data_IF_811199451016
#
_entry.id   IF_811199451016
#
_cell.length_a   1.000
_cell.length_b   1.000
_cell.length_c   1.000
_cell.angle_alpha   90.00
_cell.angle_beta   90.00
_cell.angle_gamma   90.00
#
_symmetry.space_group_name_H-M   'P 1'
#
loop_
_entity.id
_entity.type
_entity.pdbx_description
1 polymer ?
#
# COMPACT_ATOMS: atom_id res chain seq x y z
N UNK A 1 37.34 -24.61 31.59
CA UNK A 1 36.86 -22.58 31.72
C UNK A 1 36.94 -22.62 30.48
N UNK A 2 38.25 -22.22 29.81
CA UNK A 2 38.20 -21.71 28.72
C UNK A 2 37.06 -21.82 27.46
N UNK A 3 36.87 -23.39 27.47
CA UNK A 3 36.14 -24.09 26.45
C UNK A 3 34.65 -23.37 26.59
N UNK A 4 34.37 -23.13 27.80
CA UNK A 4 32.75 -22.75 28.65
C UNK A 4 32.40 -21.20 28.04
N UNK A 5 33.84 -20.33 28.24
CA UNK A 5 33.89 -19.34 27.32
C UNK A 5 33.21 -18.97 26.18
N UNK A 6 34.47 -20.15 25.24
CA UNK A 6 34.55 -19.97 23.94
C UNK A 6 32.92 -20.29 23.38
N UNK A 7 32.10 -21.32 24.17
CA UNK A 7 31.19 -21.49 24.30
C UNK A 7 29.89 -20.32 24.13
N UNK A 8 29.89 -19.44 25.34
CA UNK A 8 29.44 -18.59 25.26
C UNK A 8 29.00 -17.34 24.48
N UNK A 9 30.72 -17.33 23.65
CA UNK A 9 30.82 -16.29 23.21
C UNK A 9 30.26 -16.79 21.44
N UNK A 10 30.56 -17.55 21.22
CA UNK A 10 30.02 -18.12 20.09
C UNK A 10 28.35 -17.87 20.20
N UNK A 11 27.92 -18.68 21.20
CA UNK A 11 26.18 -18.71 21.12
C UNK A 11 25.84 -17.00 21.09
N UNK A 12 26.73 -15.76 21.63
CA UNK A 12 26.27 -14.31 22.06
C UNK A 12 25.97 -14.02 20.19
N UNK A 13 27.16 -14.31 19.51
CA UNK A 13 27.55 -14.25 18.32
C UNK A 13 25.91 -14.63 17.51
N UNK A 14 26.10 -16.02 17.46
CA UNK A 14 24.79 -16.88 16.52
C UNK A 14 23.74 -16.17 17.31
N UNK A 15 22.97 -16.25 18.37
CA UNK A 15 21.99 -15.16 18.88
C UNK A 15 21.94 -13.82 18.21
N UNK A 16 22.51 -13.11 17.78
CA UNK A 16 22.54 -11.56 17.41
C UNK A 16 22.03 -11.94 16.09
N UNK A 17 22.81 -13.05 15.06
CA UNK A 17 22.08 -13.22 13.61
C UNK A 17 20.75 -13.63 13.55
N UNK A 18 20.41 -14.55 14.76
CA UNK A 18 19.11 -15.56 14.63
C UNK A 18 17.94 -14.74 15.14
N UNK A 19 18.42 -13.97 16.02
CA UNK A 19 16.96 -12.91 16.82
C UNK A 19 16.93 -11.47 16.08
N UNK A 20 17.89 -11.43 15.06
CA UNK A 20 17.80 -9.97 14.23
C UNK A 20 18.02 -10.21 12.87
N UNK A 21 17.52 -11.14 12.23
CA UNK A 21 17.89 -11.63 10.60
C UNK A 21 18.23 -10.24 10.18
N UNK A 22 17.23 -9.28 9.69
CA UNK A 22 17.61 -8.09 9.43
C UNK A 22 19.51 -7.36 8.78
N UNK A 23 19.64 -7.94 10.05
CA UNK A 23 21.45 -7.75 10.40
C UNK A 23 22.28 -8.45 9.22
N UNK A 24 21.41 -9.40 8.92
CA UNK A 24 22.33 -10.15 7.94
C UNK A 24 21.98 -9.73 6.26
N UNK A 25 21.32 -8.85 6.13
CA UNK A 25 20.80 -8.27 4.97
C UNK A 25 21.57 -7.08 4.69
N UNK A 26 22.91 -6.52 5.46
CA UNK A 26 23.78 -5.41 5.15
C UNK A 26 25.01 -6.51 4.83
N UNK A 27 25.98 -5.65 3.79
CA UNK A 27 27.05 -6.33 3.90
C UNK A 27 27.96 -6.88 5.24
N UNK A 28 28.69 -7.55 5.21
CA UNK A 28 29.61 -8.17 6.44
C UNK A 28 31.26 -7.40 5.93
N UNK A 29 31.71 -6.66 7.24
CA UNK A 29 32.69 -5.31 7.28
C UNK A 29 33.99 -6.12 8.37
N UNK A 30 33.14 -7.30 8.89
CA UNK A 30 34.38 -7.91 10.12
C UNK A 30 35.36 -8.18 9.75
N UNK A 31 35.60 -8.50 8.29
CA UNK A 31 37.15 -9.09 8.22
C UNK A 31 38.39 -7.54 8.04
N UNK A 32 37.11 -6.55 8.01
CA UNK A 32 38.30 -5.13 7.61
C UNK A 32 38.12 -4.25 8.98
N UNK A 33 38.08 -5.26 10.29
CA UNK A 33 37.93 -4.83 11.30
C UNK A 33 39.19 -4.27 11.82
N UNK A 34 39.78 -3.05 12.11
CA UNK A 34 41.69 -2.92 12.07
C UNK A 34 41.57 -2.19 13.88
N UNK A 35 42.31 -2.89 14.81
CA UNK A 35 42.63 -2.82 16.27
C UNK A 35 41.32 -3.10 16.50
N UNK A 36 40.19 -3.89 16.41
CA UNK A 36 38.86 -3.86 16.78
C UNK A 36 38.23 -2.50 17.18
N UNK A 37 38.60 -1.64 16.56
CA UNK A 37 37.39 -0.70 16.66
C UNK A 37 37.19 0.29 15.93
N UNK A 38 37.93 0.18 14.34
CA UNK A 38 37.65 0.86 13.17
C UNK A 38 37.19 0.18 11.91
N UNK A 39 36.55 0.54 11.09
CA UNK A 39 36.53 0.31 10.01
C UNK A 39 36.54 1.33 8.61
N UNK A 40 37.60 0.88 7.72
CA UNK A 40 37.69 2.03 6.70
C UNK A 40 37.19 1.18 5.45
N UNK A 41 36.43 1.79 4.58
CA UNK A 41 35.37 1.60 3.27
C UNK A 41 36.27 2.63 2.17
N UNK A 42 36.92 2.25 1.56
CA UNK A 42 37.16 3.00 0.36
C UNK A 42 36.41 3.15 -1.07
N UNK A 43 36.01 3.99 -1.11
CA UNK A 43 34.64 4.76 -1.83
C UNK A 43 34.98 5.08 -3.44
N UNK A 44 34.80 4.59 -4.52
CA UNK A 44 35.46 4.84 -5.63
C UNK A 44 34.77 6.43 -5.70
N UNK A 45 35.48 7.55 -6.36
CA UNK A 45 34.57 9.18 -6.89
C UNK A 45 34.07 8.97 -7.89
N UNK A 46 33.49 9.96 -8.30
CA UNK A 46 32.02 9.92 -9.44
C UNK A 46 33.28 9.62 -10.73
N UNK A 47 32.61 9.25 -11.58
CA UNK A 47 33.58 8.66 -12.88
C UNK A 47 33.53 9.74 -14.04
N UNK A 48 34.80 9.65 -14.94
CA UNK A 48 35.17 10.97 -15.48
C UNK A 48 34.06 11.42 -16.39
N UNK A 49 33.07 10.65 -16.74
CA UNK A 49 32.13 11.35 -17.84
C UNK A 49 32.51 10.81 -18.43
N UNK A 50 31.14 10.42 -19.92
CA UNK A 50 31.42 9.57 -21.44
C UNK A 50 30.94 10.83 -22.56
N UNK A 51 31.60 10.77 -23.08
CA UNK A 51 31.64 11.42 -24.31
C UNK A 51 31.14 10.80 -25.74
N UNK A 52 29.80 11.20 -26.49
CA UNK A 52 29.87 10.50 -27.43
C UNK A 52 30.05 10.96 -28.71
N UNK A 53 30.86 10.61 -29.66
CA UNK A 53 31.57 10.86 -30.82
C UNK A 53 32.65 12.13 -30.81
N UNK A 54 33.29 12.38 -30.00
CA UNK A 54 33.97 13.76 -29.42
C UNK A 54 34.86 13.63 -29.97
N UNK A 55 34.57 15.06 -31.13
CA UNK A 55 34.92 16.09 -31.50
C UNK A 55 36.46 16.98 -31.12
N UNK A 56 36.59 17.13 -29.93
CA UNK A 56 37.85 18.09 -29.42
C UNK A 56 38.77 17.59 -28.43
N UNK A 57 40.06 17.98 -29.36
CA UNK A 57 41.00 17.07 -28.99
C UNK A 57 42.05 18.25 -28.33
N UNK A 58 42.93 17.89 -27.74
CA UNK A 58 43.22 16.73 -26.76
C UNK A 58 41.80 16.78 -25.67
N UNK A 59 41.54 15.39 -24.86
CA UNK A 59 40.49 15.17 -24.18
C UNK A 59 40.96 15.75 -22.88
N UNK A 60 39.88 16.64 -22.31
CA UNK A 60 40.16 17.15 -20.54
C UNK A 60 40.26 15.85 -19.78
N UNK A 61 41.65 15.67 -19.28
CA UNK A 61 42.43 14.73 -18.50
C UNK A 61 41.34 15.03 -16.98
N UNK A 62 40.78 14.23 -16.25
CA UNK A 62 40.09 14.05 -14.75
C UNK A 62 40.33 13.43 -14.43
N UNK A 63 40.90 14.09 -12.98
CA UNK A 63 41.60 13.15 -11.86
C UNK A 63 40.77 12.71 -10.93
N UNK A 64 40.01 11.63 -11.31
CA UNK A 64 38.92 10.97 -9.93
C UNK A 64 39.73 11.34 -8.02
N UNK A 65 38.50 11.72 -7.43
CA UNK A 65 39.07 11.76 -6.25
C UNK A 65 38.32 10.56 -5.43
N UNK A 66 39.42 9.72 -4.93
CA UNK A 66 38.29 9.26 -3.63
C UNK A 66 37.89 9.20 -2.73
N UNK A 67 37.19 8.99 -2.04
CA UNK A 67 36.78 8.93 -0.45
C UNK A 67 36.74 8.24 0.16
N UNK A 68 37.22 7.90 1.45
CA UNK A 68 36.77 6.95 2.39
C UNK A 68 35.60 7.19 3.14
N UNK A 69 35.03 5.89 3.25
CA UNK A 69 33.57 5.90 4.49
C UNK A 69 34.56 5.07 5.64
N UNK A 70 34.54 5.71 7.08
CA UNK A 70 34.95 5.66 8.15
C UNK A 70 34.19 5.38 8.75
N UNK A 71 33.87 4.11 9.88
CA UNK A 71 33.48 4.32 10.98
C UNK A 71 34.28 3.69 11.91
N UNK A 72 33.23 3.35 13.57
CA UNK A 72 33.94 3.11 14.52
C UNK A 72 32.98 2.27 15.39
N UNK A 73 33.19 1.52 15.62
CA UNK A 73 32.48 0.42 16.74
C UNK A 73 32.14 0.95 17.83
N UNK A 74 30.71 0.56 18.30
CA UNK A 74 30.84 1.31 19.88
C UNK A 74 30.82 -0.19 20.79
N UNK A 75 31.26 0.38 21.78
CA UNK A 75 31.37 -0.42 22.83
C UNK A 75 29.97 -0.51 23.77
N UNK A 76 29.33 -1.86 23.63
CA UNK A 76 28.24 -2.38 24.67
C UNK A 76 29.08 -2.91 25.52
N UNK A 77 28.37 -2.82 26.80
CA UNK A 77 29.10 -3.53 27.82
C UNK A 77 27.39 -4.09 28.76
N UNK A 78 27.63 -5.02 29.29
CA UNK A 78 26.45 -5.46 30.93
C UNK A 78 27.24 -4.94 31.79
N UNK A 79 26.28 -4.23 32.74
CA UNK A 79 26.75 -4.40 34.39
C UNK A 79 27.11 -5.99 34.56
N UNK A 80 28.12 -5.39 36.06
CA UNK A 80 28.50 -7.07 36.14
C UNK A 80 27.32 -7.15 37.19
N UNK A 81 27.13 -8.80 36.80
CA UNK A 81 26.11 -9.72 37.94
C UNK A 81 26.93 -10.34 38.75
N UNK A 82 26.32 -10.24 40.37
CA UNK A 82 26.67 -11.11 41.06
C UNK A 82 25.71 -12.15 41.30
N UNK A 83 26.24 -13.26 41.34
CA UNK A 83 25.25 -14.93 41.53
C UNK A 83 26.12 -15.46 42.54
N UNK A 84 25.25 -15.05 43.80
CA UNK A 84 25.81 -15.41 45.48
C UNK A 84 25.82 -17.52 45.48
N UNK A 85 26.88 -17.33 46.24
CA UNK A 85 26.92 -18.91 46.25
C UNK A 85 25.70 -19.16 47.40
N UNK A 86 24.94 -18.68 48.29
CA UNK A 86 24.09 -19.31 48.53
C UNK A 86 23.27 -19.84 47.83
N UNK A 87 22.78 -18.79 46.99
CA UNK A 87 21.70 -19.03 45.78
C UNK A 87 22.09 -20.37 44.77
N UNK A 88 23.38 -20.23 44.65
CA UNK A 88 23.98 -21.35 43.69
C UNK A 88 23.53 -22.35 44.72
N UNK A 89 23.64 -23.51 45.79
CA UNK A 89 23.65 -24.38 46.71
C UNK A 89 21.67 -24.01 47.10
N UNK A 90 20.94 -22.92 47.46
CA UNK A 90 19.77 -23.62 47.82
C UNK A 90 18.38 -23.50 46.81
N UNK A 91 18.78 -22.77 45.61
CA UNK A 91 18.00 -22.71 44.56
C UNK A 91 17.85 -24.31 43.61
N UNK A 92 16.64 -24.77 43.35
CA UNK A 92 16.21 -25.86 42.41
C UNK A 92 16.59 -25.59 40.56
N UNK A 93 17.03 -24.33 40.57
CA UNK A 93 17.18 -24.03 39.22
C UNK A 93 18.68 -23.62 39.14
N UNK A 94 18.98 -23.84 37.76
CA UNK A 94 20.42 -23.05 37.21
C UNK A 94 20.38 -21.58 36.90
N UNK A 95 20.19 -21.02 38.27
CA UNK A 95 20.48 -19.40 38.54
C UNK A 95 21.29 -18.89 37.35
N UNK A 96 22.70 -19.57 37.48
CA UNK A 96 23.65 -18.88 36.75
C UNK A 96 23.27 -18.97 35.43
N UNK A 97 22.83 -19.91 34.40
CA UNK A 97 22.37 -19.90 33.05
C UNK A 97 21.43 -18.98 32.93
N UNK A 98 20.23 -18.92 33.65
CA UNK A 98 19.35 -18.11 33.78
C UNK A 98 19.88 -16.54 33.28
N UNK A 99 20.60 -16.12 34.12
CA UNK A 99 21.05 -14.83 33.93
C UNK A 99 21.60 -14.89 33.09
N UNK A 100 22.87 -15.41 32.47
CA UNK A 100 23.83 -15.22 31.71
C UNK A 100 22.73 -15.35 30.30
N UNK A 101 21.67 -16.04 29.82
CA UNK A 101 21.15 -15.96 29.04
C UNK A 101 19.80 -14.90 29.12
N UNK A 102 19.49 -14.18 30.27
CA UNK A 102 18.97 -13.09 29.90
C UNK A 102 19.85 -11.97 29.46
N UNK A 103 21.18 -11.48 30.14
CA UNK A 103 21.80 -10.57 29.82
C UNK A 103 22.23 -10.57 28.41
N UNK A 104 22.51 -11.88 28.16
CA UNK A 104 22.91 -12.52 26.30
C UNK A 104 21.87 -11.68 25.62
N UNK A 105 20.63 -11.87 26.04
CA UNK A 105 18.75 -11.74 25.30
C UNK A 105 19.17 -9.97 24.56
N UNK A 106 19.55 -9.33 26.36
CA UNK A 106 19.35 -8.04 26.17
C UNK A 106 20.65 -6.89 24.95
N UNK A 107 21.65 -7.70 25.73
CA UNK A 107 22.93 -7.27 25.09
C UNK A 107 22.96 -7.26 23.40
N UNK A 108 22.15 -8.64 22.74
CA UNK A 108 21.44 -8.57 21.60
C UNK A 108 20.81 -7.89 20.81
N UNK A 109 19.81 -7.49 22.15
CA UNK A 109 18.65 -6.40 21.23
C UNK A 109 19.54 -5.01 21.42
N UNK A 110 20.03 -4.31 22.28
CA UNK A 110 20.73 -3.25 22.46
C UNK A 110 21.96 -3.28 20.98
N UNK A 111 22.27 -4.43 20.99
CA UNK A 111 23.49 -4.13 19.79
C UNK A 111 22.50 -4.07 18.54
N UNK A 112 21.66 -4.68 17.85
CA UNK A 112 21.13 -4.19 16.82
C UNK A 112 19.97 -2.91 16.98
N UNK A 113 19.93 -2.76 18.12
CA UNK A 113 19.27 -1.10 18.10
C UNK A 113 20.60 -0.28 18.20
N UNK A 114 22.00 -0.09 18.21
CA UNK A 114 22.84 0.34 17.96
C UNK A 114 23.50 0.43 16.84
N UNK A 115 23.21 -0.35 15.83
CA UNK A 115 23.54 -0.58 14.43
C UNK A 115 22.12 -0.10 13.56
N UNK A 116 20.90 0.32 14.31
CA UNK A 116 19.59 0.35 13.54
C UNK A 116 20.32 2.18 13.40
N UNK A 117 20.67 2.53 14.89
CA UNK A 117 21.04 4.30 15.43
C UNK A 117 21.82 4.72 13.68
N UNK A 118 23.12 3.79 14.00
CA UNK A 118 24.27 4.14 12.65
C UNK A 118 23.81 3.40 11.37
N UNK A 119 22.36 3.13 11.09
CA UNK A 119 21.96 3.43 9.74
C UNK A 119 21.03 4.34 9.22
N UNK A 120 20.63 5.35 10.00
CA UNK A 120 19.72 6.21 10.07
C UNK A 120 19.72 6.99 9.00
N UNK A 121 18.84 7.36 7.44
CA UNK A 121 19.40 7.71 6.41
C UNK A 121 19.30 9.47 6.72
N UNK A 122 19.74 10.09 5.95
CA UNK A 122 19.14 11.47 5.97
C UNK A 122 18.07 11.64 5.91
N UNK A 123 17.90 13.24 6.36
CA UNK A 123 16.23 13.46 6.52
C UNK A 123 15.81 13.86 4.97
N UNK A 124 16.61 13.69 4.16
CA UNK A 124 16.37 14.22 2.45
C UNK A 124 15.76 12.90 2.17
N UNK A 125 16.12 11.88 2.95
CA UNK A 125 15.82 10.34 2.18
C UNK A 125 14.75 9.87 2.85
N UNK A 126 13.87 10.54 4.19
CA UNK A 126 12.77 10.19 4.25
C UNK A 126 11.54 10.62 3.68
N UNK A 127 10.69 9.59 3.99
CA UNK A 127 9.56 9.67 2.66
C UNK A 127 8.36 9.41 4.15
N UNK A 128 7.55 10.36 3.90
CA UNK A 128 6.15 10.70 5.15
C UNK A 128 5.01 9.29 4.59
N UNK A 129 4.46 8.98 5.41
CA UNK A 129 3.15 7.91 5.13
C UNK A 129 1.93 8.72 4.91
N UNK A 130 0.79 8.62 3.93
CA UNK A 130 0.21 9.30 3.33
C UNK A 130 -1.27 8.64 3.86
N UNK A 131 -1.86 7.84 4.16
CA UNK A 131 -3.15 7.07 4.44
C UNK A 131 -3.91 7.58 5.76
N UNK A 132 -5.04 7.28 6.17
CA UNK A 132 -6.10 7.71 7.13
C UNK A 132 -5.00 7.71 8.63
N UNK A 133 -5.63 8.87 9.01
CA UNK A 133 -5.16 8.95 10.56
C UNK A 133 -5.88 7.74 11.23
N UNK A 134 -4.93 7.12 12.16
CA UNK A 134 -5.16 6.14 13.06
C UNK A 134 -4.86 6.47 14.21
N UNK A 135 -4.82 6.36 15.52
CA UNK A 135 -4.52 6.14 17.17
C UNK A 135 -2.61 6.25 17.23
N UNK A 136 -1.96 7.00 17.56
CA UNK A 136 -0.60 6.71 17.64
C UNK A 136 -0.56 6.01 18.61
N UNK A 137 0.83 5.15 18.38
CA UNK A 137 0.90 3.50 19.08
C UNK A 137 2.41 4.15 19.83
N UNK A 138 3.12 4.95 19.46
CA UNK A 138 4.37 4.95 19.78
C UNK A 138 4.25 5.45 21.51
N UNK A 139 5.13 4.84 22.80
CA UNK A 139 5.14 5.25 23.96
C UNK A 139 5.00 6.98 24.42
N UNK A 140 3.38 6.58 25.02
CA UNK A 140 2.91 8.00 25.42
C UNK A 140 2.55 9.07 24.12
N UNK A 141 2.69 8.85 22.96
CA UNK A 141 1.99 9.39 21.61
C UNK A 141 0.35 9.55 21.72
N UNK A 142 0.30 10.88 21.07
CA UNK A 142 -1.15 11.15 21.46
C UNK A 142 -1.72 11.81 19.81
N UNK A 143 -2.85 11.41 19.51
CA UNK A 143 -3.49 12.41 18.71
C UNK A 143 -3.35 11.33 17.69
N UNK A 144 -3.41 11.03 15.99
CA UNK A 144 -3.39 10.40 14.84
C UNK A 144 -1.90 10.70 14.41
N UNK A 145 -1.60 9.75 13.71
CA UNK A 145 -1.24 9.54 13.04
C UNK A 145 -0.86 8.88 11.57
N UNK A 146 -0.96 9.31 10.38
CA UNK A 146 -0.73 8.73 9.14
C UNK A 146 -0.65 7.33 9.04
N UNK A 147 -1.32 6.37 8.43
CA UNK A 147 -0.79 4.81 8.48
C UNK A 147 -0.37 4.44 7.05
N UNK A 148 0.65 3.60 7.25
CA UNK A 148 1.59 2.91 5.95
C UNK A 148 0.77 2.25 4.88
N UNK A 149 0.62 2.72 3.55
CA UNK A 149 0.20 2.01 2.86
C UNK A 149 0.44 1.50 1.59
N UNK A 150 0.36 0.52 0.87
CA UNK A 150 1.25 -0.13 0.06
C UNK A 150 1.72 1.42 -0.95
N UNK A 151 0.57 2.34 -1.38
CA UNK A 151 1.03 3.33 -2.27
C UNK A 151 2.26 4.21 -1.51
N UNK A 152 2.69 4.10 -0.35
CA UNK A 152 3.83 4.20 0.34
C UNK A 152 4.81 3.93 -0.10
N UNK A 153 4.99 2.45 -0.63
CA UNK A 153 5.54 1.42 -0.32
C UNK A 153 6.45 1.50 -1.82
N UNK A 154 5.32 1.77 -2.79
CA UNK A 154 5.33 2.28 -3.91
C UNK A 154 6.26 3.46 -4.80
N UNK A 155 5.72 4.63 -3.82
CA UNK A 155 6.89 5.91 -3.87
C UNK A 155 8.16 5.66 -3.88
N UNK A 156 8.14 4.80 -2.63
CA UNK A 156 10.04 4.65 -1.78
C UNK A 156 10.35 3.55 -2.99
N UNK A 157 9.95 2.64 -3.60
CA UNK A 157 10.38 1.91 -5.08
C UNK A 157 10.42 3.06 -6.21
N UNK A 158 9.72 4.31 -6.43
CA UNK A 158 10.04 5.27 -7.08
C UNK A 158 11.27 5.83 -6.71
N UNK A 159 11.04 6.75 -5.50
CA UNK A 159 12.31 7.40 -5.26
C UNK A 159 13.74 6.74 -5.28
N UNK A 160 13.58 5.38 -4.80
CA UNK A 160 15.24 4.14 -5.14
C UNK A 160 15.37 4.16 -6.62
N UNK A 161 14.57 3.91 -7.39
CA UNK A 161 14.41 3.43 -9.18
C UNK A 161 15.12 5.12 -9.82
N UNK A 162 14.69 6.32 -9.30
CA UNK A 162 14.56 7.36 -9.19
C UNK A 162 16.82 7.69 -9.68
N UNK A 163 16.80 7.43 -8.05
CA UNK A 163 17.93 7.32 -7.19
C UNK A 163 19.06 6.43 -8.19
N UNK A 164 18.74 5.83 -8.83
CA UNK A 164 19.22 4.40 -9.26
C UNK A 164 20.18 3.13 -8.56
N UNK A 165 19.19 2.66 -7.61
CA UNK A 165 19.57 1.91 -6.74
C UNK A 165 19.02 0.75 -7.29
N UNK A 166 20.24 -0.60 -7.41
CA UNK A 166 19.86 -1.84 -7.93
C UNK A 166 18.68 -2.41 -7.26
N UNK A 167 17.97 -2.85 -8.50
CA UNK A 167 16.11 -3.45 -7.98
C UNK A 167 16.60 -4.89 -6.86
N UNK A 168 17.72 -5.83 -7.11
CA UNK A 168 17.52 -6.75 -6.44
C UNK A 168 18.11 -6.30 -5.15
N UNK A 169 17.71 -7.10 -3.92
CA UNK A 169 17.92 -7.24 -2.78
C UNK A 169 17.67 -5.71 -1.98
N UNK A 170 16.54 -5.14 -2.30
CA UNK A 170 15.86 -4.32 -1.26
C UNK A 170 15.08 -4.94 -0.35
N UNK A 171 15.60 -3.96 1.13
CA UNK A 171 14.50 -4.54 2.16
C UNK A 171 13.99 -3.41 2.95
N UNK A 172 12.86 -3.80 3.17
CA UNK A 172 12.22 -2.89 4.41
C UNK A 172 11.67 -3.44 5.99
N UNK A 173 12.30 -3.13 6.77
CA UNK A 173 11.83 -3.35 8.01
C UNK A 173 11.11 -2.38 8.94
N UNK A 174 10.06 -3.01 9.00
CA UNK A 174 9.19 -2.36 9.84
C UNK A 174 8.71 -2.52 11.17
N UNK A 175 8.38 -1.37 12.04
CA UNK A 175 7.79 -1.54 13.15
C UNK A 175 5.85 -2.91 12.95
N UNK A 176 5.96 -3.65 14.15
CA UNK A 176 4.53 -4.69 14.31
C UNK A 176 3.47 -3.88 14.18
N UNK A 177 3.46 -1.78 14.45
CA UNK A 177 2.06 -1.69 14.11
C UNK A 177 1.63 -1.34 12.73
N UNK A 178 2.88 -0.44 12.28
CA UNK A 178 3.25 0.10 10.69
C UNK A 178 3.07 -1.43 9.75
N UNK A 179 3.37 -2.31 9.88
CA UNK A 179 3.74 -3.72 9.30
C UNK A 179 1.93 -4.39 9.32
N UNK A 180 1.29 -3.79 10.57
CA UNK A 180 -0.21 -4.14 10.26
C UNK A 180 -1.31 -3.33 9.78
N UNK A 181 -0.61 -2.23 9.96
CA UNK A 181 -1.42 -1.26 9.07
C UNK A 181 -1.64 -1.36 7.27
N UNK A 182 -0.10 -1.98 7.23
CA UNK A 182 0.69 -2.08 5.56
C UNK A 182 -0.34 -3.49 4.80
N UNK A 183 0.03 -4.54 5.91
CA UNK A 183 -1.88 -5.63 5.23
C UNK A 183 -2.82 -5.16 5.50
N UNK A 184 -3.70 -4.60 6.44
CA UNK A 184 -4.94 -3.85 6.31
C UNK A 184 -4.58 -2.72 4.92
N UNK A 185 -4.43 -2.65 4.51
CA UNK A 185 -4.04 -1.39 3.12
C UNK A 185 -3.84 -1.88 1.88
N UNK A 186 -3.85 -3.84 2.22
CA UNK A 186 -3.75 -4.54 0.94
C UNK A 186 -4.95 -4.92 0.25
N UNK A 187 -4.92 -5.10 -1.18
CA UNK A 187 -6.44 -5.93 -1.74
C UNK A 187 -6.25 -7.45 -1.47
N UNK A 188 -7.12 -7.85 -2.05
CA UNK A 188 -6.80 -9.69 -1.59
C UNK A 188 -5.70 -10.30 -2.67
N UNK A 189 -5.84 -9.59 -3.63
CA UNK A 189 -4.75 -9.82 -4.66
C UNK A 189 -3.52 -9.59 -4.64
N UNK A 190 -3.22 -8.57 -3.33
CA UNK A 190 -1.84 -7.73 -3.62
C UNK A 190 -1.34 -8.79 -2.07
N UNK A 191 -2.40 -9.20 -1.03
CA UNK A 191 -2.01 -9.79 0.12
C UNK A 191 -1.72 -11.51 -0.22
N UNK A 192 -2.64 -12.09 -1.32
CA UNK A 192 -1.96 -13.64 -1.73
C UNK A 192 -0.50 -13.25 -2.12
N UNK A 193 0.06 -12.51 -3.11
CA UNK A 193 1.27 -12.29 -3.79
C UNK A 193 2.16 -12.33 -3.19
N UNK A 194 1.93 -11.57 -1.98
CA UNK A 194 3.21 -10.86 -0.39
C UNK A 194 3.06 -12.19 0.22
N UNK A 195 2.07 -12.69 0.54
CA UNK A 195 2.48 -14.08 1.18
C UNK A 195 3.30 -14.92 0.27
N UNK A 196 3.19 -15.70 -0.69
CA UNK A 196 3.76 -16.50 -1.74
C UNK A 196 5.41 -16.48 -1.27
N UNK A 197 5.95 -15.16 -1.11
CA UNK A 197 7.32 -14.47 -1.11
C UNK A 197 7.55 -15.07 0.73
N UNK A 198 6.48 -15.73 1.62
CA UNK A 198 7.11 -15.17 2.43
C UNK A 198 8.28 -16.57 2.90
N UNK A 199 9.12 -15.88 3.30
CA UNK A 199 10.23 -16.90 3.90
C UNK A 199 10.60 -16.01 5.53
N UNK A 200 10.05 -17.43 6.53
CA UNK A 200 10.21 -16.97 7.72
C UNK A 200 11.27 -17.26 8.41
N UNK A 201 12.28 -18.25 7.98
CA UNK A 201 13.20 -18.79 8.56
C UNK A 201 14.19 -17.59 8.47
N UNK A 202 14.22 -16.94 6.67
CA UNK A 202 14.80 -15.50 6.70
C UNK A 202 14.40 -14.63 7.37
N UNK A 203 13.34 -14.68 8.58
CA UNK A 203 12.73 -13.37 9.07
C UNK A 203 11.92 -12.32 7.66
N UNK A 204 11.88 -13.04 6.45
CA UNK A 204 10.81 -12.36 5.48
C UNK A 204 9.68 -12.67 5.39
N UNK A 205 8.44 -12.02 5.93
CA UNK A 205 7.34 -11.87 6.10
C UNK A 205 6.68 -12.03 4.62
N UNK A 206 7.17 -11.49 3.33
CA UNK A 206 6.32 -11.68 2.32
C UNK A 206 7.45 -10.61 1.15
N UNK A 207 6.68 -10.27 0.28
CA UNK A 207 7.57 -9.34 -0.95
C UNK A 207 6.76 -8.40 -1.63
N UNK A 208 7.28 -7.07 -1.55
CA UNK A 208 5.84 -5.63 -1.79
C UNK A 208 7.03 -4.92 -2.94
N UNK A 209 6.31 -4.83 -3.72
CA UNK A 209 7.22 -3.97 -5.14
C UNK A 209 8.50 -4.16 -4.51
N UNK A 210 9.12 -5.73 -5.23
CA UNK A 210 10.30 -5.68 -5.01
C UNK A 210 11.20 -5.61 -3.60
N UNK A 211 10.45 -5.02 -2.95
CA UNK A 211 11.17 -5.05 -1.26
C UNK A 211 11.04 -6.67 -0.23
N UNK A 212 11.72 -6.59 0.06
CA UNK A 212 11.46 -8.00 1.35
C UNK A 212 11.27 -6.82 2.66
N UNK A 213 9.85 -8.03 2.94
CA UNK A 213 9.68 -7.13 4.48
C UNK A 213 9.98 -7.50 5.48
N UNK A 214 9.96 -7.11 6.21
CA UNK A 214 10.64 -7.59 8.01
C UNK A 214 9.75 -7.16 8.87
N UNK A 215 9.95 -7.75 10.15
CA UNK A 215 8.99 -6.77 11.09
C UNK A 215 10.15 -6.95 12.45
N UNK A 216 10.18 -6.18 13.19
CA UNK A 216 10.88 -5.53 14.01
C UNK A 216 9.64 -5.11 15.48
N UNK A 217 9.90 -5.33 16.82
CA UNK A 217 9.29 -4.38 17.87
C UNK A 217 8.92 -3.04 17.24
N UNK A 218 10.55 -2.33 17.57
CA UNK A 218 10.69 -0.93 17.07
C UNK A 218 11.55 -1.25 16.51
N UNK A 219 11.75 0.11 15.35
CA UNK A 219 12.39 0.38 14.33
C UNK A 219 13.12 2.02 14.67
N UNK A 220 11.97 2.64 14.39
CA UNK A 220 12.94 4.34 14.97
C UNK A 220 11.73 4.77 15.65
N UNK A 221 11.91 5.57 16.27
CA UNK A 221 11.05 6.99 16.93
C UNK A 221 11.68 8.40 16.49
N UNK A 222 11.04 8.76 16.30
CA UNK A 222 11.35 10.24 15.62
C UNK A 222 10.52 11.42 16.73
N UNK A 223 11.40 12.33 17.14
CA UNK A 223 10.49 13.30 18.27
C UNK A 223 9.46 14.17 16.95
N UNK A 224 9.01 15.21 17.02
CA UNK A 224 8.16 16.07 16.30
C UNK A 224 8.74 16.78 15.31
N UNK A 225 10.26 17.08 15.21
CA UNK A 225 11.22 17.45 14.92
C UNK A 225 12.31 17.19 13.36
N UNK A 226 11.90 15.56 13.48
CA UNK A 226 12.81 14.90 12.55
C UNK A 226 13.81 14.05 13.04
N UNK A 227 13.90 14.63 14.89
CA UNK A 227 15.81 14.21 15.33
C UNK A 227 14.49 12.48 15.96
N UNK A 228 16.05 11.66 15.30
CA UNK A 228 15.80 10.11 15.95
C UNK A 228 16.20 10.37 17.73
N UNK A 229 15.05 9.57 18.14
CA UNK A 229 14.72 9.31 19.84
C UNK A 229 15.69 8.35 20.14
N UNK A 230 16.50 7.94 21.13
CA UNK A 230 17.69 7.23 21.81
C UNK A 230 16.60 5.96 21.99
N UNK A 231 17.26 4.96 21.81
CA UNK A 231 16.51 3.87 22.36
C UNK A 231 15.97 3.71 23.67
N UNK A 232 14.85 3.49 24.29
CA UNK A 232 14.53 3.29 25.61
C UNK A 232 14.54 4.97 26.29
N UNK A 233 14.61 5.75 25.35
CA UNK A 233 13.94 7.24 26.02
C UNK A 233 12.63 7.62 25.97
N UNK A 234 12.08 8.53 27.00
CA UNK A 234 11.00 8.84 27.39
C UNK A 234 10.00 9.30 26.30
N UNK A 235 8.84 8.96 26.14
CA UNK A 235 7.83 8.62 25.06
C UNK A 235 7.48 10.13 24.92
N UNK A 236 7.41 11.18 24.00
CA UNK A 236 6.30 12.30 24.03
C UNK A 236 5.24 12.17 23.27
N UNK A 237 3.71 13.19 23.09
CA UNK A 237 2.67 13.18 22.74
C UNK A 237 2.93 13.25 21.30
N UNK A 238 4.52 13.61 20.41
CA UNK A 238 3.98 14.23 19.43
C UNK A 238 5.07 12.85 18.81
N UNK A 239 5.50 12.24 19.20
CA UNK A 239 6.75 11.39 18.65
C UNK A 239 5.71 10.71 17.58
N UNK A 240 6.57 10.18 16.59
CA UNK A 240 6.58 9.63 14.65
C UNK A 240 6.94 8.16 15.24
N UNK A 241 6.84 7.22 14.54
CA UNK A 241 7.05 5.83 14.18
C UNK A 241 7.97 5.77 13.25
N UNK A 242 9.02 4.88 12.64
CA UNK A 242 9.26 5.08 11.59
C UNK A 242 10.14 3.58 11.24
N UNK A 243 10.44 3.18 9.64
CA UNK A 243 10.67 2.12 9.08
C UNK A 243 12.16 2.24 8.82
N UNK A 244 12.88 1.26 7.99
CA UNK A 244 13.59 1.62 7.74
C UNK A 244 13.40 0.80 6.07
N UNK A 245 13.78 1.34 4.72
CA UNK A 245 14.00 0.71 3.93
C UNK A 245 15.85 0.83 2.96
N UNK A 246 16.06 -0.37 2.70
CA UNK A 246 17.69 -0.19 2.55
C UNK A 246 18.09 -1.23 0.76
N UNK A 247 19.08 -0.87 0.42
CA UNK A 247 19.46 -2.03 -0.65
C UNK A 247 20.83 -2.41 0.28
N UNK A 248 21.00 -4.47 0.06
CA UNK A 248 22.06 -4.23 0.63
C UNK A 248 23.36 -3.93 0.70
N UNK A 249 23.74 -3.55 0.09
CA UNK A 249 24.99 -3.53 -0.35
C UNK A 249 25.46 -1.88 -0.31
N UNK A 250 24.16 -1.17 0.11
CA UNK A 250 24.47 0.35 0.47
C UNK A 250 24.54 0.54 1.69
N UNK A 251 24.20 -0.70 2.66
CA UNK A 251 24.39 -0.57 4.03
C UNK A 251 25.46 -1.67 4.61
N UNK A 252 26.87 -1.57 5.68
CA UNK A 252 27.38 -2.17 6.14
C UNK A 252 27.21 -2.75 7.99
N UNK A 253 27.76 -3.65 8.14
CA UNK A 253 28.03 -4.15 9.62
C UNK A 253 29.26 -4.73 9.46
N UNK A 254 29.64 -4.49 11.31
CA UNK A 254 30.58 -4.86 10.94
C UNK A 254 30.92 -5.30 13.29
N UNK A 255 31.09 -6.40 13.36
CA UNK A 255 31.29 -7.12 14.72
C UNK A 255 32.60 -7.25 14.94
N UNK A 256 32.85 -6.86 16.06
CA UNK A 256 34.22 -6.38 16.32
C UNK A 256 34.49 -7.80 17.37
N UNK A 257 35.42 -7.65 18.38
CA UNK A 257 35.58 -8.21 19.73
C UNK A 257 34.23 -8.62 20.40
N UNK A 258 33.55 -10.01 20.82
CA UNK A 258 32.96 -10.39 21.71
C UNK A 258 33.39 -10.99 23.06
N UNK A 259 33.27 -10.41 24.20
CA UNK A 259 34.45 -10.84 25.20
C UNK A 259 33.41 -10.99 26.30
N UNK A 260 33.64 -12.01 27.22
CA UNK A 260 32.81 -12.66 28.42
C UNK A 260 34.07 -12.60 29.66
N UNK A 261 33.67 -11.32 31.03
CA UNK A 261 34.56 -11.57 31.70
C UNK A 261 33.96 -11.78 32.99
N UNK A 262 34.92 -12.90 33.32
CA UNK A 262 34.51 -13.55 34.74
C UNK A 262 35.37 -13.96 35.95
N UNK A 263 34.37 -13.53 37.23
CA UNK A 263 35.54 -13.84 38.46
C UNK A 263 34.68 -14.69 39.04
N UNK A 264 35.16 -15.88 39.27
CA UNK A 264 34.42 -17.27 39.78
C UNK A 264 34.96 -17.40 41.41
N UNK A 265 34.07 -17.23 42.27
CA UNK A 265 34.63 -17.59 43.68
C UNK A 265 35.33 -16.82 44.16
N UNK A 266 34.47 -15.60 44.05
CA UNK A 266 35.24 -13.87 43.79
C UNK A 266 35.13 -13.32 45.83
N UNK A 267 36.20 -13.59 46.60
CA UNK A 267 36.22 -13.47 47.95
C UNK A 267 35.66 -12.05 48.53
N UNK A 268 35.36 -11.36 47.43
CA UNK A 268 34.88 -9.95 47.84
C UNK A 268 33.31 -9.85 48.06
N UNK A 269 32.40 -10.24 46.94
CA UNK A 269 31.25 -10.86 46.93
C UNK A 269 30.55 -12.04 47.58
N UNK A 270 31.64 -13.25 48.10
CA UNK A 270 30.90 -14.33 48.43
C UNK A 270 30.19 -15.14 47.04
N UNK A 271 30.52 -15.28 45.60
CA UNK A 271 30.37 -15.64 44.87
C UNK A 271 30.49 -15.53 43.41
N UNK A 272 30.39 -15.63 42.26
CA UNK A 272 30.60 -15.83 40.54
C UNK A 272 30.01 -14.04 40.24
N UNK A 273 31.17 -13.36 39.63
CA UNK A 273 30.70 -12.51 38.83
C UNK A 273 30.69 -12.17 37.17
N UNK A 274 29.95 -12.19 36.67
CA UNK A 274 30.12 -12.43 34.97
C UNK A 274 29.55 -10.75 34.27
N UNK A 275 30.18 -10.37 33.56
CA UNK A 275 29.99 -9.70 32.45
C UNK A 275 30.26 -9.80 31.23
N UNK A 276 29.64 -9.08 30.42
CA UNK A 276 29.31 -9.13 28.76
C UNK A 276 30.49 -7.98 28.11
N UNK A 277 30.69 -8.19 26.88
CA UNK A 277 30.90 -7.05 26.05
C UNK A 277 31.20 -7.77 24.71
N UNK A 278 30.38 -6.50 23.96
CA UNK A 278 30.30 -6.66 22.43
C UNK A 278 30.70 -5.17 21.67
N UNK A 279 31.31 -5.36 20.87
CA UNK A 279 31.82 -4.27 19.94
C UNK A 279 31.06 -4.35 18.76
N UNK A 280 29.82 -3.50 17.87
CA UNK A 280 29.27 -3.59 16.71
C UNK A 280 29.65 -1.90 16.45
N UNK A 281 29.15 -2.20 14.61
CA UNK A 281 29.67 -1.10 14.20
C UNK A 281 28.75 -1.14 12.64
N UNK A 282 28.23 -0.06 12.17
CA UNK A 282 27.54 -0.20 10.94
C UNK A 282 27.48 1.58 10.59
N UNK A 283 27.57 1.68 9.08
CA UNK A 283 27.75 2.55 8.45
C UNK A 283 26.49 2.43 6.87
N UNK A 284 26.53 3.60 6.45
CA UNK A 284 26.26 3.96 5.02
C UNK A 284 27.16 4.08 4.46
N UNK A 285 27.26 2.82 3.41
CA UNK A 285 28.47 2.23 2.50
C UNK A 285 28.50 3.80 1.53
N UNK A 286 27.20 4.28 0.94
CA UNK A 286 28.00 4.87 -0.69
C UNK A 286 27.67 6.53 -0.16
N UNK A 287 29.33 7.45 -0.11
CA UNK A 287 29.44 8.63 -0.02
C UNK A 287 28.39 9.73 -0.36
N UNK A 288 27.41 9.00 -1.17
CA UNK A 288 26.25 10.29 -1.80
C UNK A 288 25.21 9.41 -1.13
N UNK A 289 25.17 8.73 0.00
CA UNK A 289 24.14 8.10 0.99
C UNK A 289 22.82 8.04 0.24
N UNK A 290 22.81 7.29 -0.87
CA UNK A 290 21.71 6.68 -1.58
C UNK A 290 21.35 5.25 -1.22
N UNK A 291 20.39 4.34 -1.78
CA UNK A 291 19.97 3.26 -1.14
C UNK A 291 19.81 3.18 -0.01
N UNK A 292 19.74 3.99 1.34
CA UNK A 292 19.39 4.10 2.65
C UNK A 292 18.31 5.09 2.80
N UNK A 293 16.95 4.82 3.12
CA UNK A 293 15.82 5.62 2.79
C UNK A 293 15.09 5.44 4.37
N UNK A 294 14.57 6.34 4.77
CA UNK A 294 13.34 5.77 6.04
C UNK A 294 11.91 5.79 5.84
N UNK A 295 11.12 5.33 6.07
CA UNK A 295 9.45 5.94 5.74
C UNK A 295 9.35 5.90 7.37
N UNK A 296 8.43 7.22 7.73
CA UNK A 296 8.17 7.94 8.83
C UNK A 296 6.71 8.27 8.96
N UNK A 297 6.02 7.96 9.82
CA UNK A 297 4.71 8.14 10.28
C UNK A 297 4.57 9.91 10.10
N UNK A 298 3.62 10.57 9.72
CA UNK A 298 3.02 11.86 9.60
C UNK A 298 2.18 11.87 10.32
N UNK A 299 1.80 13.32 10.95
CA UNK A 299 0.62 13.31 11.65
C UNK A 299 -0.60 13.60 10.80
N UNK A 300 -1.72 13.34 11.64
CA UNK A 300 -2.77 13.45 10.50
C UNK A 300 -3.91 14.05 12.07
N UNK A 301 -4.83 15.02 10.67
CA UNK A 301 -5.91 15.81 11.86
C UNK A 301 -7.16 14.92 11.99
N UNK A 302 -7.71 15.26 13.00
CA UNK A 302 -8.76 14.13 13.21
C UNK A 302 -10.25 14.66 12.15
N UNK A 303 -11.02 14.09 11.42
CA UNK A 303 -11.87 14.67 10.80
C UNK A 303 -13.04 14.52 11.58
N UNK A 304 -13.51 15.85 11.80
CA UNK A 304 -14.54 16.44 12.65
C UNK A 304 -16.22 16.23 11.87
N UNK A 305 -16.07 16.03 10.50
CA UNK A 305 -17.05 16.49 9.63
C UNK A 305 -16.86 15.94 7.91
N UNK A 306 -18.02 15.28 7.66
CA UNK A 306 -18.40 15.04 6.31
C UNK A 306 -19.08 15.24 5.46
N UNK A 307 -19.47 15.82 4.34
CA UNK A 307 -20.64 16.27 3.76
C UNK A 307 -20.13 15.52 2.27
N UNK A 308 -21.64 15.17 1.40
CA UNK A 308 -21.87 15.03 0.34
C UNK A 308 -21.89 15.87 -0.69
N UNK A 309 -21.77 16.69 -1.47
CA UNK A 309 -22.38 17.45 -2.80
C UNK A 309 -23.73 17.24 -3.08
N UNK A 310 -23.90 16.13 -3.25
CA UNK A 310 -25.70 15.28 -3.72
C UNK A 310 -25.45 14.35 -2.73
N UNK A 311 -27.14 14.00 -2.00
CA UNK A 311 -27.71 13.40 -1.06
C UNK A 311 -28.86 12.46 -2.01
N UNK A 312 -29.16 12.91 -2.95
CA UNK A 312 -29.97 11.78 -3.97
C UNK A 312 -29.44 11.92 -5.00
N UNK A 313 -29.16 10.93 -5.61
CA UNK A 313 -28.16 10.84 -6.90
C UNK A 313 -29.53 10.10 -7.83
N UNK A 314 -29.99 10.81 -9.08
CA UNK A 314 -30.69 10.31 -9.80
C UNK A 314 -30.43 9.72 -10.99
N UNK A 315 -30.06 8.64 -11.15
CA UNK A 315 -29.12 7.60 -12.48
C UNK A 315 -30.47 7.19 -13.91
N UNK A 316 -30.01 7.70 -15.03
CA UNK A 316 -31.01 7.18 -16.21
C UNK A 316 -30.15 6.03 -17.18
N UNK A 317 -30.88 4.79 -16.74
CA UNK A 317 -30.03 3.81 -17.55
C UNK A 317 -28.84 3.31 -17.28
N UNK A 318 -27.77 3.33 -17.88
CA UNK A 318 -26.33 3.47 -17.77
C UNK A 318 -25.49 4.85 -17.99
N UNK A 319 -26.16 5.81 -17.39
CA UNK A 319 -25.71 6.85 -17.26
C UNK A 319 -24.63 7.39 -15.88
N UNK A 320 -24.40 8.36 -16.01
CA UNK A 320 -23.03 8.18 -14.82
C UNK A 320 -23.50 10.16 -14.29
N UNK A 321 -22.92 9.77 -12.83
CA UNK A 321 -23.07 11.17 -11.95
C UNK A 321 -21.65 10.95 -10.97
N UNK A 322 -21.16 12.05 -10.81
CA UNK A 322 -19.87 11.88 -9.88
C UNK A 322 -20.23 13.00 -8.57
N UNK A 323 -19.67 12.39 -7.44
CA UNK A 323 -20.11 12.74 -6.11
C UNK A 323 -18.51 12.67 -6.07
N UNK A 324 -18.90 14.23 -5.02
CA UNK A 324 -17.72 15.12 -4.19
C UNK A 324 -17.98 14.96 -2.85
N UNK A 325 -16.59 14.01 -1.48
CA UNK A 325 -17.30 14.38 -0.56
C UNK A 325 -15.89 15.16 -0.23
N UNK A 326 -16.38 16.06 1.13
CA UNK A 326 -15.83 16.73 1.49
C UNK A 326 -16.23 16.76 3.25
N UNK A 327 -14.77 16.52 3.27
CA UNK A 327 -14.20 15.89 4.91
C UNK A 327 -13.87 17.47 5.40
N UNK A 328 -14.15 17.26 6.94
CA UNK A 328 -13.85 18.84 7.86
C UNK A 328 -11.93 18.40 8.72
N UNK A 329 -11.32 18.39 8.55
CA UNK A 329 -10.54 19.95 7.56
C UNK A 329 -10.77 19.00 6.48
N UNK A 330 -10.65 20.01 5.32
CA UNK A 330 -10.59 19.34 3.68
C UNK A 330 -9.65 18.46 3.06
N UNK A 331 -8.77 18.70 3.79
CA UNK A 331 -7.56 18.17 3.48
C UNK A 331 -7.33 16.56 3.74
N UNK A 332 -8.27 16.61 4.36
CA UNK A 332 -8.57 14.99 4.19
C UNK A 332 -9.54 14.29 3.48
N UNK A 333 -10.53 14.93 2.55
CA UNK A 333 -11.20 14.47 1.68
C UNK A 333 -10.54 13.29 0.83
N UNK A 334 -9.64 13.64 0.37
CA UNK A 334 -8.78 12.47 -0.50
C UNK A 334 -8.53 11.16 0.01
N UNK A 335 -9.25 10.88 1.56
CA UNK A 335 -8.76 9.61 2.24
C UNK A 335 -10.27 8.96 2.33
N UNK A 336 -11.56 9.63 1.41
CA UNK A 336 -12.72 9.39 1.79
C UNK A 336 -12.47 8.12 1.00
N UNK A 337 -13.16 6.63 2.06
CA UNK A 337 -13.89 5.41 1.64
C UNK A 337 -14.57 5.47 1.43
N UNK A 338 -14.96 4.73 -0.22
CA UNK A 338 -16.98 4.80 -0.82
C UNK A 338 -17.13 3.19 -0.86
N UNK A 339 -18.15 2.92 -0.17
CA UNK A 339 -19.67 1.71 -0.39
C UNK A 339 -20.78 2.00 -1.08
N UNK A 340 -21.30 1.08 -2.16
CA UNK A 340 -22.55 1.39 -2.58
C UNK A 340 -22.91 -0.22 -2.01
N UNK A 341 -24.37 -0.10 -1.77
CA UNK A 341 -24.90 -0.61 -1.20
C UNK A 341 -25.31 -2.26 -2.00
N UNK A 342 -25.88 -1.85 -3.62
CA UNK A 342 -26.82 -3.36 -4.09
C UNK A 342 -25.41 -2.87 -5.60
N UNK A 343 -24.68 -3.69 -5.99
CA UNK A 343 -24.14 -3.65 -7.39
C UNK A 343 -24.85 -4.15 -8.60
N UNK A 344 -25.81 -4.40 -8.21
CA UNK A 344 -26.64 -4.87 -9.29
C UNK A 344 -27.48 -3.90 -9.96
N UNK A 345 -28.09 -2.79 -9.18
CA UNK A 345 -28.37 -1.73 -9.43
C UNK A 345 -27.83 -0.50 -9.54
N UNK A 346 -26.42 -0.16 -8.80
CA UNK A 346 -25.06 0.65 -9.52
C UNK A 346 -23.52 0.33 -9.03
N UNK A 347 -22.62 1.05 -9.76
CA UNK A 347 -21.44 0.80 -9.32
C UNK A 347 -20.71 1.82 -9.44
N UNK A 348 -19.60 1.60 -8.46
CA UNK A 348 -18.58 2.80 -8.06
C UNK A 348 -17.40 2.66 -9.01
N UNK A 349 -16.67 3.88 -9.42
CA UNK A 349 -15.32 4.29 -9.76
C UNK A 349 -14.59 3.89 -9.38
N UNK A 350 -14.56 4.01 -7.70
CA UNK A 350 -12.88 3.85 -6.88
C UNK A 350 -13.87 3.45 -5.39
N UNK A 351 -12.85 2.55 -4.78
CA UNK A 351 -13.33 2.85 -3.47
C UNK A 351 -12.75 3.80 -2.30
N UNK A 352 -12.10 4.67 -3.19
CA UNK A 352 -11.34 5.64 -2.25
C UNK A 352 -11.21 7.02 -3.34
N UNK A 353 -10.94 8.00 -2.27
CA UNK A 353 -10.60 9.36 -3.22
C UNK A 353 -12.29 10.50 -2.69
N UNK A 354 -11.40 12.13 -2.98
CA UNK A 354 -12.14 12.47 -2.77
C UNK A 354 -13.77 12.30 -3.43
N UNK A 355 -13.74 11.91 -5.07
CA UNK A 355 -14.78 11.73 -5.62
C UNK A 355 -15.25 10.29 -5.63
N UNK A 356 -16.47 9.89 -6.24
CA UNK A 356 -16.56 8.69 -7.19
C UNK A 356 -17.22 9.15 -7.65
N UNK A 357 -17.38 8.33 -8.91
CA UNK A 357 -18.37 8.27 -10.05
C UNK A 357 -19.33 7.28 -10.10
N UNK A 358 -20.69 7.34 -9.48
CA UNK A 358 -21.85 6.26 -9.37
C UNK A 358 -21.75 5.72 -10.89
N UNK A 359 -22.48 4.71 -11.60
CA UNK A 359 -22.65 4.20 -12.69
C UNK A 359 -24.07 3.43 -12.58
N UNK A 360 -25.07 3.44 -12.99
CA UNK A 360 -26.03 3.06 -13.00
C UNK A 360 -26.33 1.60 -13.91
N UNK A 361 -26.63 0.38 -13.42
CA UNK A 361 -26.61 -0.91 -13.93
C UNK A 361 -28.09 -1.31 -14.25
N UNK A 362 -29.39 -1.49 -13.47
CA UNK A 362 -30.33 -1.70 -13.44
C UNK A 362 -31.25 -0.80 -12.62
N UNK A 363 -32.73 -0.62 -13.02
CA UNK A 363 -33.92 -0.10 -12.75
C UNK A 363 -34.29 -0.16 -11.09
N UNK A 364 -33.54 0.49 -9.91
CA UNK A 364 -33.53 0.10 -8.58
C UNK A 364 -33.49 1.42 -7.39
N UNK A 365 -33.19 1.05 -6.17
CA UNK A 365 -32.48 2.11 -5.58
C UNK A 365 -31.79 1.25 -4.75
N UNK A 366 -30.53 1.97 -4.20
CA UNK A 366 -29.36 1.86 -3.21
C UNK A 366 -29.11 2.93 -2.60
N UNK A 367 -27.61 2.70 -2.20
CA UNK A 367 -27.42 4.09 -1.46
C UNK A 367 -25.77 3.74 -1.63
N UNK A 368 -25.52 5.25 -1.43
CA UNK A 368 -24.05 5.29 -1.71
C UNK A 368 -23.46 5.65 -0.72
N UNK A 369 -22.61 5.43 0.33
CA UNK A 369 -21.78 5.74 1.47
C UNK A 369 -20.40 6.10 1.94
N UNK A 370 -20.24 7.00 1.88
CA UNK A 370 -18.84 7.54 2.27
C UNK A 370 -18.58 7.31 3.68
N UNK A 371 -17.15 7.02 4.15
CA UNK A 371 -16.66 7.04 5.65
C UNK A 371 -15.20 7.40 5.71
N UNK A 372 -15.00 8.42 6.19
CA UNK A 372 -13.60 9.37 6.30
C UNK A 372 -13.45 9.52 8.33
N UNK A 373 -12.63 8.78 8.81
CA UNK A 373 -11.80 9.61 10.29
C UNK A 373 -12.60 9.01 11.09
N UNK A 374 -13.75 7.94 10.99
CA UNK A 374 -15.38 8.09 11.92
C UNK A 374 -16.28 8.64 11.50
N UNK A 375 -16.13 9.78 10.63
CA UNK A 375 -17.47 10.22 10.15
C UNK A 375 -17.77 9.53 9.11
N UNK A 376 -19.50 9.69 9.10
CA UNK A 376 -20.02 9.03 7.83
C UNK A 376 -21.16 9.92 7.03
N UNK A 377 -21.48 10.05 5.74
CA UNK A 377 -22.29 9.92 4.86
C UNK A 377 -22.89 9.59 3.67
N UNK A 378 -24.30 9.50 3.45
CA UNK A 378 -25.02 8.65 2.50
C UNK A 378 -25.19 9.80 1.56
N UNK A 379 -25.81 8.93 0.47
CA UNK A 379 -26.22 9.23 -0.53
C UNK A 379 -27.28 8.39 -0.88
N UNK A 380 -29.02 8.68 -1.49
CA UNK A 380 -29.87 7.59 -2.20
C UNK A 380 -29.43 7.62 -3.29
N UNK A 381 -29.09 6.59 -4.05
CA UNK A 381 -29.09 6.50 -6.09
C UNK A 381 -30.30 5.78 -6.20
N UNK A 382 -30.54 6.30 -6.96
CA UNK A 382 -32.08 5.76 -7.69
C UNK A 382 -31.67 5.63 -9.44
N UNK A 383 -31.91 4.12 -9.96
CA UNK A 383 -31.80 4.12 -11.49
C UNK A 383 -33.23 3.89 -11.74
N UNK A 384 -33.37 4.94 -12.59
CA UNK A 384 -34.44 4.23 -13.92
C UNK A 384 -34.08 3.94 -15.09
N UNK A 385 -35.71 3.13 -15.63
CA UNK A 385 -34.92 2.63 -16.65
C UNK A 385 -35.09 3.92 -17.66
N UNK A 386 -34.17 3.77 -18.42
CA UNK A 386 -33.89 4.46 -19.41
C UNK A 386 -35.37 4.67 -20.64
N UNK A 387 -35.67 5.29 -21.11
CA UNK A 387 -36.87 5.41 -22.09
C UNK A 387 -36.58 5.94 -23.66
N UNK A 388 -36.97 5.75 -24.45
CA UNK A 388 -37.01 6.34 -26.02
C UNK A 388 -37.61 7.79 -25.80
N UNK A 389 -37.14 8.90 -25.93
CA UNK A 389 -37.19 10.64 -26.50
C UNK A 389 -38.20 10.67 -27.57
N UNK A 390 -38.04 9.59 -28.74
CA UNK A 390 -39.06 10.19 -29.91
C UNK A 390 -38.84 8.61 -30.33
N UNK A 391 -40.02 8.69 -31.14
CA UNK A 391 -40.06 7.34 -31.89
C UNK A 391 -40.74 7.93 -33.21
N UNK A 392 -40.32 7.38 -34.49
CA UNK A 392 -40.34 7.68 -36.18
C UNK A 392 -40.85 6.37 -36.84
N UNK A 393 -41.54 6.39 -37.81
CA UNK A 393 -41.86 5.01 -38.87
C UNK A 393 -40.97 5.94 -40.37
N UNK A 394 -40.27 5.12 -40.87
CA UNK A 394 -39.90 5.20 -42.36
C UNK A 394 -41.15 5.79 -43.38
N UNK A 395 -42.55 4.84 -42.94
CA UNK A 395 -43.32 5.57 -43.57
C UNK A 395 -44.47 5.77 -43.10
N UNK A 396 -45.32 6.86 -43.38
CA UNK A 396 -46.73 7.39 -42.42
C UNK A 396 -47.78 6.42 -43.55
N UNK A 397 -47.75 6.63 -44.43
CA UNK A 397 -48.82 6.12 -45.80
C UNK A 397 -48.77 5.22 -46.53
N UNK A 398 -49.24 3.88 -45.82
CA UNK A 398 -48.66 2.41 -46.25
C UNK A 398 -49.33 2.30 -47.31
N UNK A 399 -49.37 1.96 -48.27
CA UNK A 399 -50.08 1.65 -49.50
C UNK A 399 -49.94 0.55 -49.96
N UNK A 400 -50.94 -0.45 -50.16
CA UNK A 400 -51.34 -1.88 -50.29
C UNK A 400 -51.48 -2.31 -51.33
N UNK A 401 -51.25 -2.82 -52.63
CA UNK A 401 -51.94 -3.41 -53.66
C UNK A 401 -52.55 -5.14 -53.35
N UNK A 402 -53.87 -5.17 -53.39
CA UNK A 402 -54.43 -6.78 -52.91
C UNK A 402 -53.91 -7.40 -51.49
N UNK A 403 -53.02 -8.05 -51.97
CA UNK A 403 -52.14 -9.23 -50.75
C UNK A 403 -51.33 -8.47 -51.10
N UNK A 404 -50.23 -7.91 -51.66
CA UNK A 404 -49.06 -7.20 -51.18
C UNK A 404 -48.95 -6.93 -49.97
N UNK A 405 -47.41 -6.81 -49.88
CA UNK A 405 -46.94 -6.70 -48.58
C UNK A 405 -45.83 -5.43 -48.28
N UNK A 406 -45.71 -4.79 -47.02
CA UNK A 406 -44.62 -3.56 -47.03
C UNK A 406 -44.44 -3.80 -45.61
N UNK A 407 -42.97 -3.77 -45.69
CA UNK A 407 -42.29 -4.01 -44.48
C UNK A 407 -42.32 -2.15 -44.43
N UNK A 408 -42.57 -2.09 -42.95
CA UNK A 408 -42.20 -0.70 -42.02
C UNK A 408 -41.33 -0.71 -40.65
N UNK A 409 -40.86 0.22 -40.31
CA UNK A 409 -39.17 0.36 -39.69
C UNK A 409 -39.55 1.37 -38.65
N UNK A 410 -39.57 1.30 -36.99
CA UNK A 410 -39.23 2.19 -36.72
C UNK A 410 -38.16 2.65 -35.92
N UNK A 411 -37.66 3.67 -35.41
CA UNK A 411 -36.30 3.98 -35.52
C UNK A 411 -36.67 4.91 -33.89
N UNK A 412 -36.52 4.16 -32.86
CA UNK A 412 -36.67 5.10 -32.06
C UNK A 412 -35.33 5.95 -31.61
N UNK A 413 -35.11 7.19 -30.80
CA UNK A 413 -33.89 7.92 -30.10
C UNK A 413 -33.87 7.85 -28.60
N UNK A 414 -32.60 7.24 -28.56
CA UNK A 414 -31.48 6.52 -29.06
C UNK A 414 -32.45 5.24 -29.96
N UNK A 415 -31.36 5.02 -30.96
CA UNK A 415 -31.69 3.63 -31.77
C UNK A 415 -31.74 2.35 -30.98
N UNK A 416 -30.65 2.35 -30.09
CA UNK A 416 -31.35 0.77 -29.05
C UNK A 416 -32.13 0.47 -28.65
N UNK A 417 -33.19 1.61 -28.49
CA UNK A 417 -34.64 1.04 -28.28
C UNK A 417 -35.35 0.45 -29.39
N UNK A 418 -35.17 0.57 -30.36
CA UNK A 418 -36.03 0.30 -31.69
C UNK A 418 -36.74 -1.08 -31.79
N UNK A 419 -36.02 -2.32 -31.26
CA UNK A 419 -35.99 -3.65 -31.43
C UNK A 419 -37.29 -3.87 -29.69
N UNK A 420 -37.35 -2.62 -29.56
CA UNK A 420 -38.52 -2.96 -28.04
C UNK A 420 -39.81 -1.95 -28.55
N UNK A 421 -39.86 -2.06 -29.87
CA UNK A 421 -41.04 -1.41 -30.50
C UNK A 421 -42.84 -2.35 -30.33
N UNK A 422 -43.25 -2.24 -29.83
CA UNK A 422 -44.86 -2.93 -30.14
C UNK A 422 -45.74 -2.44 -31.25
N UNK A 423 -46.20 -3.58 -31.81
CA UNK A 423 -47.04 -3.36 -33.15
C UNK A 423 -47.93 -3.47 -33.25
N UNK A 424 -49.30 -2.38 -33.28
CA UNK A 424 -50.82 -2.99 -33.71
C UNK A 424 -51.60 -2.52 -34.84
N UNK A 425 -52.11 -3.53 -35.45
CA UNK A 425 -53.00 -2.94 -36.58
C UNK A 425 -54.34 -2.80 -36.52
N UNK A 426 -55.35 -1.70 -36.88
CA UNK A 426 -56.31 -1.37 -36.18
C UNK A 426 -57.15 -2.78 -36.49
N UNK A 427 -57.62 -2.74 -38.05
CA UNK A 427 -58.16 -3.81 -38.33
C UNK A 427 -57.49 -4.40 -39.13
N UNK A 428 -58.02 -5.94 -38.44
CA UNK A 428 -57.14 -7.14 -39.38
C UNK A 428 -58.11 -8.02 -40.44
N UNK A 429 -59.55 -7.50 -40.60
CA UNK A 429 -60.06 -8.08 -42.00
C UNK A 429 -59.36 -6.75 -43.33
N UNK A 430 -58.75 -5.74 -42.59
CA UNK A 430 -58.22 -5.02 -43.65
C UNK A 430 -56.48 -5.53 -43.95
N UNK A 431 -56.14 -5.49 -42.65
CA UNK A 431 -54.97 -5.54 -43.19
C UNK A 431 -53.98 -6.97 -41.92
N UNK A 432 -53.10 -7.51 -42.01
CA UNK A 432 -52.50 -8.05 -41.22
C UNK A 432 -50.70 -7.54 -40.78
N UNK A 433 -50.61 -8.12 -39.85
CA UNK A 433 -48.61 -7.71 -39.49
C UNK A 433 -48.07 -8.92 -39.34
N UNK A 434 -47.06 -9.45 -39.19
CA UNK A 434 -45.66 -10.29 -38.81
C UNK A 434 -45.47 -10.70 -38.05
N UNK A 435 -45.39 -9.67 -36.92
CA UNK A 435 -45.01 -9.75 -35.37
C UNK A 435 -45.49 -8.36 -34.85
N UNK A 436 -45.76 -9.01 -34.00
CA UNK A 436 -46.18 -7.35 -32.57
C UNK A 436 -45.31 -7.02 -31.82
N UNK A 437 -44.03 -7.26 -31.96
CA UNK A 437 -42.65 -6.37 -31.53
C UNK A 437 -41.80 -6.35 -32.27
N UNK A 438 -40.51 -5.70 -32.33
CA UNK A 438 -39.73 -5.79 -33.36
C UNK A 438 -39.39 -3.95 -33.55
N UNK A 439 -38.37 -4.06 -33.94
CA UNK A 439 -37.62 -2.65 -35.26
C UNK A 439 -38.51 -2.53 -36.26
N UNK A 440 -38.78 -3.73 -36.88
CA UNK A 440 -39.63 -3.81 -38.43
C UNK A 440 -40.61 -4.49 -37.85
N UNK A 441 -41.81 -4.25 -38.57
CA UNK A 441 -43.02 -5.28 -39.08
C UNK A 441 -43.39 -5.26 -40.61
N UNK A 442 -43.74 -6.19 -41.39
CA UNK A 442 -44.09 -6.35 -42.34
C UNK A 442 -46.05 -6.55 -42.38
N UNK A 443 -46.21 -5.91 -42.89
CA UNK A 443 -48.02 -5.45 -43.10
C UNK A 443 -48.46 -6.05 -44.51
N UNK A 444 -49.18 -7.04 -44.49
CA UNK A 444 -49.91 -7.61 -45.31
C UNK A 444 -51.27 -7.10 -45.71
N UNK A 445 -52.07 -6.74 -46.82
CA UNK A 445 -53.34 -6.53 -46.91
C UNK A 445 -53.98 -7.85 -47.34
N UNK A 446 -55.37 -7.84 -46.78
CA UNK A 446 -55.87 -8.76 -46.66
C UNK A 446 -57.25 -8.30 -47.69
N UNK A 447 -58.11 -7.20 -47.34
CA UNK A 447 -59.07 -6.81 -48.00
C UNK A 447 -59.50 -4.93 -48.37
N UNK A 448 -59.79 -4.66 -49.64
CA UNK A 448 -59.76 -3.44 -49.95
C UNK A 448 -60.35 -2.70 -48.45
N UNK A 449 -59.88 -1.95 -48.04
CA UNK A 449 -60.03 -0.67 -46.91
C UNK A 449 -59.02 0.10 -46.17
N UNK A 450 -59.40 0.81 -45.40
CA UNK A 450 -58.65 1.69 -44.71
C UNK A 450 -58.08 1.71 -43.02
N UNK A 451 -57.03 1.27 -42.49
CA UNK A 451 -56.92 1.04 -41.17
C UNK A 451 -55.50 1.72 -40.70
N UNK A 452 -54.82 1.30 -39.80
CA UNK A 452 -53.97 2.55 -39.02
C UNK A 452 -53.00 1.17 -38.56
N UNK A 453 -51.64 1.30 -38.77
CA UNK A 453 -50.47 0.62 -37.97
C UNK A 453 -50.24 1.39 -36.95
N UNK A 454 -50.08 1.25 -35.87
CA UNK A 454 -49.50 1.87 -34.55
C UNK A 454 -48.33 1.37 -34.26
N UNK A 455 -47.26 1.96 -33.45
CA UNK A 455 -45.71 1.99 -33.12
C UNK A 455 -46.13 2.47 -31.63
N UNK A 456 -45.45 1.46 -30.82
CA UNK A 456 -45.40 1.84 -29.56
C UNK A 456 -43.82 1.51 -28.94
N UNK A 457 -43.53 2.49 -28.28
CA UNK A 457 -42.39 2.39 -27.60
C UNK A 457 -42.03 3.39 -26.36
N UNK A 458 -42.49 2.30 -24.91
CA UNK A 458 -42.54 2.87 -23.58
C UNK A 458 -43.90 3.58 -23.84
N UNK A 459 -43.23 5.33 -23.46
CA UNK A 459 -44.11 6.88 -23.59
C UNK A 459 -44.54 7.22 -25.01
N UNK A 460 -43.72 6.67 -26.38
CA UNK A 460 -44.36 7.13 -27.69
C UNK A 460 -44.69 6.61 -28.42
N UNK A 461 -45.72 7.04 -28.97
CA UNK A 461 -46.84 6.68 -30.05
C UNK A 461 -46.42 6.85 -31.42
N UNK A 462 -46.78 6.43 -32.31
CA UNK A 462 -46.68 6.96 -33.82
C UNK A 462 -47.68 6.34 -34.69
N UNK A 463 -48.80 6.47 -35.53
CA UNK A 463 -49.52 6.08 -36.21
C UNK A 463 -49.31 6.24 -37.69
N UNK A 464 -49.22 5.08 -38.65
CA UNK A 464 -49.38 5.30 -39.95
C UNK A 464 -50.24 4.88 -40.50
N UNK A 465 -50.98 5.26 -41.62
CA UNK A 465 -52.55 5.33 -42.39
C UNK A 465 -52.04 3.95 -43.34
N UNK A 466 -53.15 2.75 -43.62
CA UNK A 466 -52.61 1.48 -44.04
C UNK A 466 -53.87 1.54 -45.16
N UNK A 467 -53.51 1.93 -46.52
CA UNK A 467 -54.49 1.61 -47.30
C UNK A 467 -54.70 0.55 -47.82
N UNK A 468 -55.89 -0.57 -48.22
CA UNK A 468 -55.82 -1.70 -49.11
C UNK A 468 -56.38 -1.17 -50.45
N UNK A 469 -55.96 -1.49 -51.70
CA UNK A 469 -56.64 -0.79 -53.16
C UNK A 469 -56.60 -2.59 -53.26
N UNK A 470 -57.65 -2.46 -54.49
CA UNK A 470 -57.68 -3.45 -55.27
C UNK A 470 -56.65 -3.69 -56.45
N UNK A 471 -56.08 -5.44 -56.86
CA UNK A 471 -54.89 -5.28 -57.52
C UNK A 471 -54.95 -5.20 -58.84
#
# INVERSE_FOLDING_TARGET
>A
MAVQKEIWQRTIIEGLFADNSFLSRAVNDDMYVNEGKRVHIPNAGAPSGVQVNRDTLPATVYKRVDQDVDYVLDELSTNPILIPYADMVELSYNKRNSVIDQDRKELIFKAAEAMLAKWLPAAENRVKTTGAGVAAWTPSATGLRRKITPADVAALQTRMNADNVPLTDRCLLLDAQMYQHLLDGMTNTQAIGFFQAADIKRGVMGMLYGFEVMVRSTVYRFAADGTLKAYGAAGAATDLAGGLAWQRDSLSRALGEVVMFDSIDNPMYYGDVYSFLVRVGGAIRRYDKKGVYAIVTDTATAVTGLALDDTSIDITGTGTQTVNATATPNTESALTEWEIGDESVATISAASGASVTVTGVAPGTTWLKAKNGGQEAMAIVNVVAASPTALALDDMSIDIVGTATQEVTATATPSGFSAETEWEIGDTDVATISANSGASVVVTGVAVGTTYLKAKNGTKEVIAIVNVTES
#
